data_IF_018395055909
#
_entry.id   IF_018395055909
#
_cell.length_a   1.000
_cell.length_b   1.000
_cell.length_c   1.000
_cell.angle_alpha   90.00
_cell.angle_beta   90.00
_cell.angle_gamma   90.00
#
_symmetry.space_group_name_H-M   'P 1'
#
loop_
_entity.id
_entity.type
_entity.pdbx_description
1 polymer ?
#
# COMPACT_ATOMS: atom_id res chain seq x y z
N UNK A 1 -4.53 -5.07 26.24
CA UNK A 1 -3.08 -4.62 26.66
C UNK A 1 -2.41 -3.29 25.54
N UNK A 2 -2.20 -2.16 26.47
CA UNK A 2 -1.90 -0.50 25.80
C UNK A 2 -0.62 -0.66 25.33
N UNK A 3 0.20 -0.67 24.00
CA UNK A 3 1.34 -0.88 23.95
C UNK A 3 1.96 0.67 23.20
N UNK A 4 2.64 1.49 24.04
CA UNK A 4 3.16 2.73 24.19
C UNK A 4 3.79 3.20 22.93
N UNK A 5 3.35 4.03 22.38
CA UNK A 5 4.22 4.19 21.19
C UNK A 5 5.31 4.85 20.88
N UNK A 6 6.24 3.98 19.92
CA UNK A 6 7.79 4.12 19.98
C UNK A 6 8.27 5.42 19.62
N UNK A 7 8.97 6.77 20.49
CA UNK A 7 9.33 7.94 20.30
C UNK A 7 10.51 7.37 19.14
N UNK A 8 11.69 6.56 19.37
CA UNK A 8 12.45 6.51 18.37
C UNK A 8 12.12 6.67 16.73
N UNK A 9 10.77 6.29 16.31
CA UNK A 9 10.41 6.09 14.92
C UNK A 9 9.81 7.10 14.19
N UNK A 10 9.96 8.38 15.24
CA UNK A 10 8.93 9.87 15.02
C UNK A 10 10.44 10.75 14.53
N UNK A 11 10.29 11.41 13.42
CA UNK A 11 11.14 12.23 12.44
C UNK A 11 10.31 13.70 13.42
N UNK A 12 11.09 14.34 14.00
CA UNK A 12 10.71 15.66 14.63
C UNK A 12 10.75 16.34 13.77
N UNK A 13 11.38 16.44 12.21
CA UNK A 13 11.47 17.65 11.26
C UNK A 13 11.78 16.69 9.91
N UNK A 14 10.70 16.51 8.74
CA UNK A 14 11.12 16.51 7.75
C UNK A 14 11.82 17.32 6.89
N UNK A 15 13.19 16.58 6.74
CA UNK A 15 14.57 16.91 5.79
C UNK A 15 14.46 16.27 5.15
N UNK A 16 15.33 16.30 3.13
CA UNK A 16 15.56 15.54 2.60
C UNK A 16 16.54 14.46 3.18
N UNK A 17 17.67 14.57 4.00
CA UNK A 17 18.01 13.94 4.28
C UNK A 17 17.49 12.84 5.34
N UNK A 18 16.29 13.41 5.94
CA UNK A 18 15.70 12.33 7.04
C UNK A 18 15.47 10.88 6.96
N UNK A 19 16.35 10.21 8.30
CA UNK A 19 16.17 8.45 7.61
C UNK A 19 14.56 8.47 7.72
N UNK A 20 13.86 7.77 7.05
CA UNK A 20 12.41 7.13 6.71
C UNK A 20 12.86 5.68 7.77
N UNK A 21 11.69 5.31 8.51
CA UNK A 21 11.18 4.57 9.20
C UNK A 21 10.39 3.48 8.34
N UNK A 22 10.80 2.16 8.03
CA UNK A 22 9.87 1.32 7.03
C UNK A 22 9.47 0.10 8.04
N UNK A 23 8.43 -0.35 7.79
CA UNK A 23 8.04 -1.43 8.48
C UNK A 23 8.30 -2.47 7.54
N UNK A 24 9.59 -3.67 7.69
CA UNK A 24 10.05 -4.82 7.23
C UNK A 24 9.13 -5.56 7.33
N UNK A 25 8.31 -5.75 6.27
CA UNK A 25 7.24 -6.84 6.37
C UNK A 25 7.20 -6.64 5.18
N UNK A 26 7.77 -7.77 4.48
CA UNK A 26 7.35 -8.83 3.31
C UNK A 26 6.20 -9.21 2.56
N UNK A 27 5.77 -8.96 2.20
CA UNK A 27 4.94 -9.71 1.45
C UNK A 27 4.82 -10.18 -0.14
N UNK A 28 4.36 -11.13 -0.30
CA UNK A 28 4.17 -12.02 -1.52
C UNK A 28 3.23 -11.41 -2.59
N UNK A 29 3.78 -11.59 -3.95
CA UNK A 29 2.72 -10.94 -4.50
C UNK A 29 1.31 -12.22 -4.79
N UNK A 30 2.00 -13.12 -4.28
CA UNK A 30 0.57 -14.29 -4.18
C UNK A 30 -0.25 -13.53 -2.82
N UNK A 31 0.13 -13.37 -1.87
CA UNK A 31 -0.87 -13.11 -0.71
C UNK A 31 -1.45 -12.32 -1.16
N UNK A 32 -1.76 -11.43 -1.96
CA UNK A 32 -2.99 -10.57 -2.75
C UNK A 32 -3.32 -11.30 -4.09
N UNK A 33 -3.04 -11.77 -4.46
CA UNK A 33 -3.39 -12.08 -6.06
C UNK A 33 -3.36 -13.63 -6.91
N UNK A 34 -3.29 -14.27 -5.38
CA UNK A 34 -2.48 -15.54 -6.07
C UNK A 34 -1.43 -15.91 -7.42
N UNK A 35 -2.05 -16.67 -8.02
CA UNK A 35 -1.41 -17.63 -9.40
C UNK A 35 -1.58 -16.49 -10.76
N UNK A 36 -2.47 -15.32 -10.68
CA UNK A 36 -2.59 -14.54 -11.64
C UNK A 36 -1.80 -13.18 -11.94
N UNK A 37 -1.49 -13.30 -13.00
CA UNK A 37 0.11 -12.11 -14.00
C UNK A 37 -0.92 -10.39 -13.33
N UNK A 38 -0.10 -9.58 -12.21
CA UNK A 38 -0.70 -8.37 -11.81
C UNK A 38 0.37 -7.17 -12.43
N UNK A 39 0.16 -6.58 -12.95
CA UNK A 39 0.58 -5.19 -13.47
C UNK A 39 0.19 -3.64 -12.90
N UNK A 40 0.89 -2.61 -12.51
CA UNK A 40 0.56 -1.73 -11.39
C UNK A 40 0.64 -0.77 -10.81
N UNK A 41 0.31 -0.31 -10.02
CA UNK A 41 0.20 0.49 -8.67
C UNK A 41 -0.72 0.14 -7.42
N UNK A 42 -0.43 0.28 -6.32
CA UNK A 42 -1.23 0.12 -5.47
C UNK A 42 -0.23 1.23 -4.45
N UNK A 43 -0.72 2.50 -4.40
CA UNK A 43 -0.72 3.60 -3.24
C UNK A 43 -1.48 3.49 -2.10
N UNK A 44 -1.21 3.67 -0.63
CA UNK A 44 -1.83 4.15 0.29
C UNK A 44 -1.59 4.64 1.25
N UNK A 45 -1.90 6.03 1.71
CA UNK A 45 -0.96 7.10 2.56
C UNK A 45 -2.19 7.62 3.21
N UNK A 46 -1.92 8.34 4.74
CA UNK A 46 -2.40 8.36 5.27
C UNK A 46 -1.66 9.72 5.87
N UNK A 47 -1.99 11.06 5.88
CA UNK A 47 -1.50 11.96 6.50
C UNK A 47 -2.06 12.97 7.23
N UNK A 48 -1.39 13.33 8.50
CA UNK A 48 -1.93 13.71 9.75
C UNK A 48 -1.59 15.24 9.91
N UNK A 49 -2.15 16.64 10.12
CA UNK A 49 -1.55 17.53 9.99
C UNK A 49 -2.27 18.05 11.43
N UNK A 50 -1.47 19.46 11.84
CA UNK A 50 -1.72 19.89 12.93
C UNK A 50 -3.15 20.60 13.25
N UNK A 51 -3.99 19.91 13.98
CA UNK A 51 -5.21 20.38 14.35
C UNK A 51 -6.65 20.52 12.73
N UNK A 52 -6.62 19.77 11.98
CA UNK A 52 -7.51 19.70 10.88
C UNK A 52 -7.60 18.62 10.06
N UNK A 53 -7.56 17.41 10.92
CA UNK A 53 -8.20 16.41 10.56
C UNK A 53 -6.82 14.95 9.95
N UNK A 54 -7.53 14.09 9.50
CA UNK A 54 -6.78 13.35 8.76
C UNK A 54 -6.85 12.90 7.37
N UNK A 55 -6.30 13.29 5.92
CA UNK A 55 -6.20 13.11 4.75
C UNK A 55 -5.83 11.50 4.33
N UNK A 56 -6.65 10.90 3.86
CA UNK A 56 -6.39 9.40 3.17
C UNK A 56 -5.85 9.65 1.55
N UNK A 57 -5.00 9.32 1.33
CA UNK A 57 -4.52 9.28 -0.17
C UNK A 57 -4.33 8.09 -0.40
N UNK A 58 -4.92 7.84 -1.51
CA UNK A 58 -4.97 5.99 -2.28
C UNK A 58 -5.83 6.01 -3.74
N UNK A 59 -4.54 5.67 -4.21
CA UNK A 59 -4.48 5.36 -5.91
C UNK A 59 -4.59 3.57 -6.23
N UNK A 60 -4.91 3.10 -6.59
CA UNK A 60 -5.28 1.86 -7.63
C UNK A 60 -5.36 1.88 -8.96
N UNK A 61 -4.10 1.14 -9.70
CA UNK A 61 -4.30 0.91 -11.07
C UNK A 61 -3.62 -0.11 -11.57
N UNK A 62 -4.23 -1.34 -11.72
CA UNK A 62 -4.39 -2.71 -11.94
C UNK A 62 -5.03 -3.15 -12.68
N UNK A 63 -4.03 -3.76 -13.72
CA UNK A 63 -4.33 -4.70 -14.63
C UNK A 63 -3.77 -6.63 -14.40
N UNK A 64 -4.96 -7.05 -14.46
CA UNK A 64 -4.83 -8.78 -13.53
C UNK A 64 -5.42 -9.46 -15.13
N UNK A 65 -4.48 -10.45 -15.14
CA UNK A 65 -4.45 -11.52 -16.57
C UNK A 65 -4.20 -12.43 -15.73
N UNK A 66 -4.92 -13.90 -16.32
CA UNK A 66 -4.41 -15.42 -15.67
C UNK A 66 -5.79 -16.34 -16.30
N UNK A 67 -5.00 -17.56 -15.70
CA UNK A 67 -6.09 -18.49 -15.91
C UNK A 67 -6.26 -18.63 -14.35
N UNK A 68 -7.71 -18.78 -14.12
CA UNK A 68 -8.23 -19.41 -12.57
C UNK A 68 -8.32 -20.75 -12.73
N UNK A 69 -8.32 -21.41 -13.56
CA UNK A 69 -8.41 -23.16 -13.74
C UNK A 69 -8.10 -23.04 -15.12
N UNK A 70 -7.98 -24.23 -16.18
CA UNK A 70 -7.63 -25.24 -17.33
C UNK A 70 -8.79 -24.51 -18.15
N UNK A 71 -10.11 -24.33 -17.99
CA UNK A 71 -11.14 -23.47 -18.96
C UNK A 71 -11.58 -22.37 -18.81
N UNK A 72 -10.91 -21.78 -17.47
CA UNK A 72 -11.49 -19.87 -17.43
C UNK A 72 -10.18 -19.04 -17.09
N UNK A 73 -10.26 -18.14 -17.63
CA UNK A 73 -9.31 -17.00 -17.69
C UNK A 73 -9.82 -15.89 -17.17
N UNK A 74 -9.36 -14.60 -16.54
CA UNK A 74 -9.33 -13.72 -16.21
C UNK A 74 -8.72 -12.69 -16.81
N UNK A 75 -9.26 -11.44 -16.89
CA UNK A 75 -8.82 -10.01 -17.12
C UNK A 75 -9.48 -9.02 -17.19
N UNK A 76 -9.28 -8.10 -16.17
CA UNK A 76 -9.85 -7.03 -15.42
C UNK A 76 -8.63 -6.07 -15.28
N UNK A 77 -9.34 -4.80 -15.25
CA UNK A 77 -8.32 -3.17 -15.01
C UNK A 77 -9.54 -3.21 -14.06
N UNK A 78 -8.38 -2.84 -12.51
CA UNK A 78 -9.66 -1.98 -11.54
C UNK A 78 -8.45 -0.40 -11.44
N UNK A 79 -9.15 0.83 -11.22
CA UNK A 79 -8.97 1.95 -11.23
C UNK A 79 -9.52 2.62 -10.37
N UNK A 80 -9.10 3.43 -9.04
CA UNK A 80 -9.72 3.87 -8.04
C UNK A 80 -8.76 4.81 -7.25
N UNK A 81 -9.44 6.07 -7.15
CA UNK A 81 -8.68 7.29 -6.88
C UNK A 81 -8.99 8.31 -5.88
N UNK A 82 -8.51 8.45 -4.34
CA UNK A 82 -9.10 8.75 -3.84
C UNK A 82 -8.19 10.14 -2.82
#
# INVERSE_FOLDING_TARGET
THSPFNKKIIIPKATSSAQTYSLKKTYSKADFFGNVNTYGNITRGITVGNGQGSVLNSGLDLQITGNLSEQLKIRASIKDSN
#
